data_IF_543987488460
#
_entry.id   IF_543987488460
#
_cell.length_a   1.000
_cell.length_b   1.000
_cell.length_c   1.000
_cell.angle_alpha   90.00
_cell.angle_beta   90.00
_cell.angle_gamma   90.00
#
_symmetry.space_group_name_H-M   'P 1'
#
loop_
_entity.id
_entity.type
_entity.pdbx_description
1 polymer ?
#
# COMPACT_ATOMS: atom_id res chain seq x y z
N UNK A 1 -9.95 7.27 11.62
CA UNK A 1 -8.96 7.21 10.90
C UNK A 1 -9.10 7.35 9.54
N UNK A 2 -9.84 8.61 9.06
CA UNK A 2 -9.50 9.17 7.72
C UNK A 2 -8.35 9.95 7.10
N UNK A 3 -7.98 10.35 8.74
CA UNK A 3 -6.89 11.88 8.73
C UNK A 3 -5.74 10.77 8.04
N UNK A 4 -5.19 9.73 8.74
CA UNK A 4 -4.29 9.19 8.71
C UNK A 4 -4.15 8.48 7.02
N UNK A 5 -4.98 8.21 6.40
CA UNK A 5 -5.05 7.48 5.31
C UNK A 5 -5.25 9.21 4.24
N UNK A 6 -5.18 9.73 4.64
CA UNK A 6 -5.28 11.04 3.98
C UNK A 6 -3.70 11.38 4.18
N UNK A 7 -3.26 11.90 5.02
CA UNK A 7 -1.95 12.18 5.41
C UNK A 7 -0.74 11.13 4.44
N UNK A 8 -1.28 9.90 4.54
CA UNK A 8 -0.66 9.01 3.96
C UNK A 8 -0.54 9.32 2.41
N UNK A 9 -1.56 9.34 1.53
CA UNK A 9 -1.86 9.82 0.46
C UNK A 9 -1.04 10.96 0.42
N UNK A 10 -1.04 11.92 0.75
CA UNK A 10 -0.30 13.06 0.74
C UNK A 10 1.30 13.03 0.59
N UNK A 11 1.79 12.10 1.68
CA UNK A 11 3.14 11.82 1.65
C UNK A 11 3.53 10.78 0.64
N UNK A 12 2.72 8.96 -0.21
CA UNK A 12 2.85 9.37 -1.11
C UNK A 12 2.91 10.57 -2.36
N UNK A 13 2.52 11.05 -2.50
CA UNK A 13 2.28 11.85 -3.88
C UNK A 13 3.73 12.74 -3.44
N UNK A 14 3.70 13.23 -2.47
CA UNK A 14 5.12 13.65 -2.61
C UNK A 14 6.55 13.32 -2.36
N UNK A 15 6.35 11.68 -2.36
CA UNK A 15 7.31 11.32 -2.55
C UNK A 15 7.08 9.73 -3.49
N UNK A 16 6.76 9.70 -4.66
CA UNK A 16 5.95 8.56 -5.29
C UNK A 16 6.90 7.62 -5.63
N UNK A 17 8.41 7.78 -5.53
CA UNK A 17 9.17 6.67 -5.76
C UNK A 17 10.01 5.60 -4.09
N UNK A 18 9.00 6.40 -2.75
CA UNK A 18 9.61 5.53 -1.84
C UNK A 18 8.85 4.53 -1.52
N UNK A 19 9.19 3.35 -1.69
CA UNK A 19 8.44 1.97 -1.29
C UNK A 19 8.02 2.25 0.03
N UNK A 20 8.64 2.08 0.91
CA UNK A 20 8.22 2.07 1.89
C UNK A 20 7.13 3.10 2.34
N UNK A 21 7.09 4.15 1.94
CA UNK A 21 5.83 5.46 1.78
C UNK A 21 4.37 4.25 1.61
N UNK A 22 4.42 3.74 0.25
CA UNK A 22 3.34 2.89 -0.34
C UNK A 22 2.90 1.69 0.48
N UNK A 23 4.32 0.95 0.79
CA UNK A 23 3.90 -0.20 1.32
C UNK A 23 3.39 -0.22 2.89
N UNK A 24 3.17 1.09 3.50
CA UNK A 24 2.45 1.49 4.66
C UNK A 24 1.36 1.99 4.65
N UNK A 25 1.23 2.96 3.62
CA UNK A 25 -0.35 3.32 2.83
C UNK A 25 -1.21 2.03 2.23
N UNK A 26 -0.46 1.32 1.77
CA UNK A 26 -1.09 -0.22 1.58
C UNK A 26 -1.63 -1.01 2.51
N UNK A 27 -0.86 -0.82 3.67
CA UNK A 27 -1.37 -1.89 5.27
C UNK A 27 -2.60 -0.85 5.57
N UNK A 28 -2.46 0.56 5.67
CA UNK A 28 -3.99 1.37 6.22
C UNK A 28 -5.12 0.88 5.46
N UNK A 29 -4.89 1.23 3.96
CA UNK A 29 -6.38 0.48 3.11
C UNK A 29 -6.51 -0.86 3.53
N UNK A 30 -5.82 -1.93 3.26
CA UNK A 30 -6.21 -2.81 3.97
C UNK A 30 -7.08 -3.27 4.93
N UNK A 31 -6.56 -2.45 6.07
CA UNK A 31 -7.23 -2.56 7.37
C UNK A 31 -8.29 -1.59 7.41
N UNK A 32 -8.61 -0.68 6.82
CA UNK A 32 -9.92 0.51 6.34
C UNK A 32 -10.59 -0.65 5.47
N UNK A 33 -10.88 -1.94 5.31
CA UNK A 33 -11.38 -2.41 4.14
C UNK A 33 -11.32 -2.43 2.67
N UNK A 34 -10.14 -1.76 2.04
CA UNK A 34 -9.98 -1.06 0.66
C UNK A 34 -8.98 -1.71 0.01
N UNK A 35 -9.11 -3.17 -0.27
CA UNK A 35 -8.37 -4.21 -0.43
C UNK A 35 -7.90 -3.65 -2.02
N UNK A 36 -8.85 -3.10 -2.57
CA UNK A 36 -8.10 -3.31 -4.46
C UNK A 36 -6.60 -1.78 -4.50
N UNK A 37 -7.40 -0.75 -3.78
CA UNK A 37 -6.52 0.27 -3.47
C UNK A 37 -5.32 -0.38 -3.06
N UNK A 38 -5.29 -1.16 -1.70
CA UNK A 38 -4.19 -1.69 -1.18
C UNK A 38 -3.02 -2.51 -1.92
N UNK A 39 -3.97 -3.08 -2.74
CA UNK A 39 -3.18 -3.86 -4.21
C UNK A 39 -2.08 -2.73 -4.80
N UNK A 40 -2.68 -2.10 -5.03
CA UNK A 40 -2.40 -1.12 -5.94
C UNK A 40 -0.71 -0.53 -5.31
N UNK A 41 -1.36 -0.29 -4.36
CA UNK A 41 -0.46 0.43 -3.89
C UNK A 41 1.23 -0.25 -3.58
N UNK A 42 0.74 -1.87 -2.38
CA UNK A 42 1.72 -2.59 -2.41
C UNK A 42 2.46 -3.30 -3.86
N UNK A 43 1.95 -3.17 -4.70
CA UNK A 43 1.73 -3.80 -6.10
C UNK A 43 3.12 -2.68 -6.91
N UNK A 44 3.15 -1.21 -6.77
CA UNK A 44 4.02 -0.10 -6.65
C UNK A 44 4.72 0.03 -6.19
N UNK A 45 4.99 -0.40 -4.60
CA UNK A 45 6.47 -0.28 -3.60
C UNK A 45 7.10 -1.61 -4.20
N UNK A 46 6.19 -2.82 -4.92
CA UNK A 46 7.02 -3.96 -5.33
C UNK A 46 7.77 -3.33 -6.78
N UNK A 47 7.42 -2.90 -7.43
CA UNK A 47 8.12 -1.80 -8.69
C UNK A 47 9.18 -1.56 -8.05
N UNK A 48 9.24 -1.11 -6.96
CA UNK A 48 10.23 -0.20 -7.02
C UNK A 48 11.50 -0.62 -5.96
N UNK A 49 10.66 -1.65 -5.24
CA UNK A 49 12.12 -2.28 -4.32
C UNK A 49 11.42 -4.04 -4.48
N UNK A 50 11.47 -4.97 -5.45
CA UNK A 50 11.19 -6.08 -5.79
C UNK A 50 11.25 -7.50 -4.47
N UNK A 51 11.80 -7.00 -3.57
CA UNK A 51 12.68 -7.99 -2.64
C UNK A 51 11.90 -7.11 -1.31
N UNK A 52 10.90 -6.53 -1.10
CA UNK A 52 10.07 -5.99 -0.12
C UNK A 52 9.19 -7.11 0.50
N UNK A 53 9.72 -8.04 1.51
CA UNK A 53 8.51 -8.72 2.14
C UNK A 53 7.31 -8.46 1.86
N UNK A 54 7.26 -7.54 3.14
CA UNK A 54 6.18 -6.70 3.56
C UNK A 54 5.15 -6.37 2.26
N UNK A 55 5.64 -5.58 1.50
CA UNK A 55 4.93 -5.76 0.47
C UNK A 55 4.64 -6.50 -0.61
N UNK A 56 5.25 -7.53 -0.79
CA UNK A 56 4.64 -9.18 -1.37
C UNK A 56 3.48 -9.86 -0.20
N UNK A 57 3.56 -9.72 1.01
CA UNK A 57 2.37 -10.28 1.84
C UNK A 57 1.32 -9.55 2.07
N UNK A 58 1.31 -7.73 1.52
CA UNK A 58 0.41 -7.50 1.23
C UNK A 58 -0.43 -7.51 0.24
N UNK A 59 0.31 -7.45 -0.79
CA UNK A 59 -0.37 -8.15 -2.46
C UNK A 59 -0.98 -9.20 -2.26
N UNK A 60 -0.68 -10.17 -1.71
CA UNK A 60 -1.36 -11.37 -1.46
C UNK A 60 -2.62 -11.36 -0.53
N UNK A 61 -2.45 -10.95 0.81
CA UNK A 61 -3.48 -10.63 1.20
C UNK A 61 -4.66 -9.67 0.60
N UNK A 62 -4.60 -8.42 0.10
CA UNK A 62 -5.20 -7.28 -0.72
C UNK A 62 -5.66 -8.62 -1.69
N UNK A 63 -5.11 -9.24 -2.39
CA UNK A 63 -5.44 -9.95 -3.60
C UNK A 63 -6.71 -10.86 -2.89
N UNK A 64 -6.53 -11.58 -1.99
CA UNK A 64 -7.31 -12.42 -1.61
C UNK A 64 -8.53 -11.90 -0.92
N UNK A 65 -8.76 -10.67 -0.43
CA UNK A 65 -9.82 -9.67 -0.34
C UNK A 65 -10.48 -9.47 -0.83
N UNK A 66 -10.19 -8.96 -2.10
CA UNK A 66 -10.65 -8.13 -3.12
C UNK A 66 -11.77 -9.41 -4.11
N UNK A 67 -11.32 -10.83 -4.13
CA UNK A 67 -12.23 -11.98 -4.60
C UNK A 67 -13.33 -12.07 -4.10
#
# INVERSE_FOLDING_TARGET
MSDALAALAAAVAAAPTSAPLRVHYASLLLAAGRPVEALEQASAGLRIDPADGEALRLVQEAAASAA
#
